data_IF_707317856925
#
_entry.id   IF_707317856925
#
_cell.length_a   1.000
_cell.length_b   1.000
_cell.length_c   1.000
_cell.angle_alpha   90.00
_cell.angle_beta   90.00
_cell.angle_gamma   90.00
#
_symmetry.space_group_name_H-M   'P 1'
#
loop_
_entity.id
_entity.type
_entity.pdbx_description
1 polymer ?
#
# COMPACT_ATOMS: atom_id res chain seq x y z
N UNK A 1 -11.40 5.85 -8.57
CA UNK A 1 -10.52 4.72 -8.41
C UNK A 1 -9.87 4.28 -9.47
N UNK A 2 -8.88 3.53 -9.82
CA UNK A 2 -8.59 2.60 -10.86
C UNK A 2 -9.48 1.77 -10.34
N UNK A 3 -9.66 0.55 -11.88
CA UNK A 3 -10.64 -0.39 -12.34
C UNK A 3 -9.80 -0.94 -13.24
N UNK A 4 -10.39 -2.44 -13.97
CA UNK A 4 -10.25 -3.06 -14.38
C UNK A 4 -11.61 -3.80 -14.81
N UNK A 5 -12.13 -4.36 -15.82
CA UNK A 5 -12.99 -5.28 -15.69
C UNK A 5 -12.79 -6.06 -17.07
N UNK A 6 -13.14 -7.03 -17.02
CA UNK A 6 -13.31 -8.48 -17.34
C UNK A 6 -14.83 -8.87 -17.82
N UNK A 7 -15.34 -9.54 -19.36
CA UNK A 7 -16.52 -9.91 -19.57
C UNK A 7 -15.93 -11.69 -19.84
N UNK A 8 -16.82 -12.39 -19.24
CA UNK A 8 -15.85 -13.94 -19.10
C UNK A 8 -17.35 -14.30 -19.24
N UNK A 9 -16.99 -14.83 -20.45
CA UNK A 9 -18.02 -16.53 -20.94
C UNK A 9 -17.88 -17.51 -20.29
N UNK A 10 -18.94 -18.11 -19.75
CA UNK A 10 -18.90 -19.31 -18.99
C UNK A 10 -19.94 -19.96 -19.77
N UNK A 11 -19.92 -21.56 -19.77
CA UNK A 11 -21.05 -22.66 -21.02
C UNK A 11 -22.13 -23.07 -19.64
N UNK A 12 -21.94 -23.09 -18.39
CA UNK A 12 -22.59 -23.23 -17.80
C UNK A 12 -22.97 -22.57 -16.36
N UNK A 13 -24.32 -22.27 -15.63
CA UNK A 13 -24.63 -21.82 -14.08
C UNK A 13 -23.56 -23.10 -13.64
N UNK A 14 -22.78 -22.37 -12.96
CA UNK A 14 -21.90 -22.77 -11.55
C UNK A 14 -20.86 -22.31 -10.44
N UNK A 15 -20.01 -22.82 -9.85
CA UNK A 15 -19.17 -22.36 -8.42
C UNK A 15 -17.77 -22.52 -9.24
N UNK A 16 -17.46 -20.90 -10.24
CA UNK A 16 -15.90 -21.25 -10.50
C UNK A 16 -15.08 -20.44 -9.32
N UNK A 17 -13.58 -20.88 -9.79
CA UNK A 17 -12.54 -20.54 -9.26
C UNK A 17 -11.85 -19.52 -10.34
N UNK A 18 -11.47 -18.16 -9.86
CA UNK A 18 -10.76 -17.55 -10.09
C UNK A 18 -9.45 -16.95 -9.77
N UNK A 19 -8.62 -16.86 -10.26
CA UNK A 19 -6.99 -16.17 -10.24
C UNK A 19 -6.71 -15.46 -11.33
N UNK A 20 -5.61 -14.67 -10.49
CA UNK A 20 -4.89 -13.68 -11.02
C UNK A 20 -3.40 -13.69 -11.56
N UNK A 21 -3.16 -13.71 -12.81
CA UNK A 21 -1.33 -13.37 -12.96
C UNK A 21 -0.80 -12.37 -13.04
N UNK A 22 -0.07 -11.83 -12.01
CA UNK A 22 -0.07 -10.37 -11.90
C UNK A 22 1.44 -10.15 -11.10
N UNK A 23 2.15 -9.02 -10.74
CA UNK A 23 3.01 -8.66 -10.07
C UNK A 23 3.15 -7.53 -9.50
N UNK A 24 3.63 -7.37 -8.06
CA UNK A 24 3.36 -5.77 -7.63
C UNK A 24 5.27 -5.73 -7.29
N UNK A 25 6.00 -4.68 -8.67
CA UNK A 25 7.95 -5.04 -8.32
C UNK A 25 7.95 -3.37 -7.93
N UNK A 26 7.54 -2.77 -7.65
CA UNK A 26 7.58 -1.28 -7.33
C UNK A 26 8.28 -0.97 -6.10
N UNK A 27 6.60 -1.34 -4.98
CA UNK A 27 6.96 -1.28 -3.48
C UNK A 27 7.43 -2.30 -2.91
N UNK A 28 9.04 -2.55 -2.68
CA UNK A 28 9.46 -3.10 -1.39
C UNK A 28 8.98 -3.13 -0.25
N UNK A 29 8.45 -4.43 0.67
CA UNK A 29 7.94 -4.26 1.79
C UNK A 29 6.54 -3.96 2.32
N UNK A 30 5.92 -3.51 0.98
CA UNK A 30 4.64 -3.81 1.35
C UNK A 30 4.03 -4.28 0.12
N UNK A 31 2.32 -3.89 -0.19
CA UNK A 31 1.03 -4.98 -1.15
C UNK A 31 0.33 -3.94 -2.15
N UNK A 32 0.04 -4.19 -2.92
CA UNK A 32 -1.01 -3.54 -3.61
C UNK A 32 -2.38 -4.49 -3.19
N UNK A 33 -3.45 -3.50 -3.32
CA UNK A 33 -4.64 -4.29 -2.38
C UNK A 33 -5.57 -3.93 -3.95
N UNK A 34 -6.66 -4.97 -4.16
CA UNK A 34 -7.82 -4.80 -5.23
C UNK A 34 -8.85 -5.31 -4.18
N UNK A 35 -10.17 -4.82 -4.73
CA UNK A 35 -11.29 -4.84 -4.11
C UNK A 35 -12.04 -5.84 -5.56
N UNK A 36 -12.86 -7.18 -5.29
CA UNK A 36 -12.85 -7.86 -6.79
C UNK A 36 -14.79 -7.70 -6.36
N UNK A 37 -15.56 -7.22 -7.52
CA UNK A 37 -16.41 -7.59 -7.69
C UNK A 37 -16.44 -7.97 -9.25
N UNK A 38 -18.11 -9.05 -9.15
CA UNK A 38 -18.52 -10.31 -9.74
C UNK A 38 -19.92 -9.73 -10.01
N UNK A 39 -19.89 -9.38 -11.19
CA UNK A 39 -22.02 -9.03 -11.62
C UNK A 39 -22.13 -7.80 -11.14
N UNK A 40 -20.91 -6.86 -10.28
CA UNK A 40 -21.28 -5.57 -9.93
C UNK A 40 -21.16 -6.00 -8.05
N UNK A 41 -21.31 -6.87 -7.57
CA UNK A 41 -20.98 -7.62 -6.25
C UNK A 41 -19.83 -7.62 -5.62
N UNK A 42 -20.07 -7.98 -4.37
CA UNK A 42 -18.30 -8.48 -3.41
C UNK A 42 -19.17 -10.00 -3.32
N UNK A 43 -18.23 -10.98 -3.99
CA UNK A 43 -18.59 -11.73 -3.98
C UNK A 43 -18.68 -13.05 -2.51
N UNK A 44 -17.56 -12.67 -1.58
CA UNK A 44 -17.13 -13.12 -0.55
C UNK A 44 -16.39 -11.87 0.02
N UNK A 45 -16.36 -11.74 1.74
CA UNK A 45 -16.11 -10.75 2.59
C UNK A 45 -14.38 -10.46 2.05
N UNK A 46 -13.15 -11.63 2.12
CA UNK A 46 -11.80 -11.20 1.68
C UNK A 46 -12.03 -10.74 0.19
N UNK A 47 -12.82 -10.47 -0.70
CA UNK A 47 -13.09 -9.86 -2.01
C UNK A 47 -12.76 -8.58 -1.90
N UNK A 48 -12.81 -8.04 -0.38
CA UNK A 48 -12.83 -6.49 -0.34
C UNK A 48 -11.37 -6.15 -0.18
N UNK A 49 -10.44 -6.46 -0.20
CA UNK A 49 -9.11 -6.25 -0.02
C UNK A 49 -8.44 -8.13 -0.34
N UNK A 50 -8.13 -8.28 -1.46
CA UNK A 50 -7.02 -8.81 -2.13
C UNK A 50 -5.69 -7.80 -2.16
N UNK A 51 -4.73 -8.63 -1.39
CA UNK A 51 -3.19 -8.09 -1.37
C UNK A 51 -2.40 -9.14 -2.61
N UNK A 52 -1.61 -8.33 -2.96
CA UNK A 52 -0.56 -8.47 -4.01
C UNK A 52 0.72 -7.99 -3.23
N UNK A 53 1.50 -8.89 -2.80
CA UNK A 53 2.67 -8.84 -2.51
C UNK A 53 4.09 -8.56 -3.38
N UNK A 54 4.87 -7.65 -2.85
CA UNK A 54 5.98 -7.32 -3.61
C UNK A 54 6.86 -9.01 -4.11
N UNK A 55 6.93 -8.62 -5.64
CA UNK A 55 7.64 -9.94 -6.36
C UNK A 55 7.76 -9.60 -7.30
N UNK A 56 9.28 -9.56 -7.77
CA UNK A 56 9.33 -9.27 -9.08
C UNK A 56 9.30 -10.19 -10.31
N UNK A 57 8.80 -11.51 -9.77
CA UNK A 57 8.70 -12.38 -11.08
C UNK A 57 6.30 -12.51 -11.16
N UNK A 58 6.53 -12.82 -11.95
CA UNK A 58 4.79 -12.79 -12.39
C UNK A 58 3.89 -14.11 -11.15
N UNK A 59 3.21 -13.83 -10.59
CA UNK A 59 2.70 -15.14 -9.81
C UNK A 59 1.09 -15.23 -10.06
N UNK A 60 0.83 -16.69 -9.87
CA UNK A 60 -0.84 -16.18 -10.36
C UNK A 60 -1.18 -17.00 -8.55
N UNK A 61 -2.03 -15.62 -8.26
CA UNK A 61 -2.42 -16.25 -7.34
C UNK A 61 -3.83 -16.41 -7.47
N UNK A 62 -4.57 -17.47 -7.32
CA UNK A 62 -5.65 -18.01 -6.66
C UNK A 62 -6.13 -17.35 -5.82
N UNK A 63 -7.87 -16.73 -5.87
CA UNK A 63 -8.96 -16.11 -4.87
C UNK A 63 -8.95 -17.11 -3.74
N UNK A 64 -8.58 -17.23 -2.38
CA UNK A 64 -8.79 -18.47 -1.63
C UNK A 64 -7.76 -17.34 -0.34
N UNK A 65 -7.49 -18.71 0.81
CA UNK A 65 -7.33 -19.05 2.17
C UNK A 65 -5.87 -19.09 1.70
N UNK A 66 -5.57 -19.14 0.93
CA UNK A 66 -4.05 -19.52 0.83
C UNK A 66 -4.01 -21.38 0.25
N UNK A 67 -4.86 -22.06 1.32
CA UNK A 67 -4.75 -23.43 1.14
C UNK A 67 -6.27 -24.08 0.21
N UNK A 68 -7.58 -23.12 0.04
CA UNK A 68 -8.61 -23.55 -0.79
C UNK A 68 -8.82 -22.59 -1.15
N UNK A 69 -8.97 -22.82 -2.54
CA UNK A 69 -9.63 -21.59 -3.66
C UNK A 69 -11.01 -21.51 -3.35
N UNK A 70 -11.44 -20.66 -2.92
CA UNK A 70 -12.96 -19.93 -3.09
C UNK A 70 -13.51 -19.72 -4.39
N UNK A 71 -14.65 -20.10 -4.47
CA UNK A 71 -15.86 -20.84 -5.13
C UNK A 71 -16.78 -19.72 -5.73
N UNK A 72 -16.69 -19.06 -6.59
CA UNK A 72 -17.42 -18.18 -7.22
C UNK A 72 -18.96 -18.43 -8.01
N UNK A 73 -19.97 -18.14 -7.53
CA UNK A 73 -21.01 -18.17 -8.32
C UNK A 73 -21.33 -17.83 -9.75
N UNK A 74 -21.08 -18.54 -11.08
CA UNK A 74 -20.93 -17.62 -12.08
C UNK A 74 -22.34 -18.14 -12.98
N UNK A 75 -23.18 -17.47 -13.79
CA UNK A 75 -24.03 -17.69 -14.38
C UNK A 75 -23.51 -17.97 -15.90
N UNK A 76 -24.21 -18.67 -16.52
CA UNK A 76 -24.24 -19.08 -17.96
C UNK A 76 -24.31 -18.25 -18.87
N UNK A 77 -23.10 -17.64 -19.88
CA UNK A 77 -23.33 -16.64 -20.84
C UNK A 77 -21.73 -15.34 -20.35
N UNK A 78 -22.41 -14.33 -20.17
CA UNK A 78 -20.99 -13.69 -20.00
C UNK A 78 -21.35 -12.93 -18.36
N UNK A 79 -20.22 -13.12 -17.57
CA UNK A 79 -19.87 -12.63 -16.60
C UNK A 79 -18.97 -11.32 -16.29
N UNK A 80 -19.37 -10.36 -15.63
CA UNK A 80 -18.64 -8.83 -15.43
C UNK A 80 -17.38 -9.36 -14.28
N UNK A 81 -16.23 -9.38 -14.33
CA UNK A 81 -14.91 -9.33 -13.19
C UNK A 81 -14.73 -8.13 -13.27
N UNK A 82 -14.60 -7.63 -11.91
CA UNK A 82 -14.11 -6.18 -11.88
C UNK A 82 -13.21 -5.85 -11.00
N UNK A 83 -12.19 -5.66 -11.03
CA UNK A 83 -10.94 -5.62 -10.27
C UNK A 83 -10.94 -4.04 -9.83
N UNK A 84 -10.78 -3.70 -8.43
CA UNK A 84 -10.97 -2.20 -8.13
C UNK A 84 -9.54 -1.93 -7.27
N UNK A 85 -8.79 -0.69 -7.36
CA UNK A 85 -7.48 -0.39 -6.54
C UNK A 85 -8.31 -0.09 -5.60
N UNK A 86 -7.49 -0.25 -4.34
CA UNK A 86 -7.92 0.08 -2.81
C UNK A 86 -7.17 0.51 -2.07
N UNK A 87 -6.89 0.96 -1.24
CA UNK A 87 -6.12 1.37 0.32
C UNK A 87 -6.13 0.32 0.71
N UNK A 88 -6.82 -0.43 1.34
CA UNK A 88 -7.71 -1.84 2.13
C UNK A 88 -7.63 -1.06 3.31
N UNK A 89 -7.08 -2.06 4.04
CA UNK A 89 -5.98 -1.87 5.62
C UNK A 89 -5.52 -0.67 5.68
N UNK A 90 -4.60 -0.54 4.74
CA UNK A 90 -3.86 0.78 5.12
C UNK A 90 -3.97 2.49 4.73
N UNK A 91 -5.65 2.59 4.75
CA UNK A 91 -6.50 3.90 4.36
C UNK A 91 -6.14 4.51 5.58
N UNK A 92 -6.55 4.17 6.68
CA UNK A 92 -6.22 5.52 7.70
C UNK A 92 -5.23 5.28 8.46
N UNK A 93 -4.06 4.77 8.07
CA UNK A 93 -2.58 4.58 8.31
C UNK A 93 -2.14 5.71 7.67
N UNK A 94 -2.07 5.35 6.19
CA UNK A 94 -1.47 6.62 5.31
C UNK A 94 -2.68 8.12 5.30
N UNK A 95 -3.75 7.98 6.26
CA UNK A 95 -3.94 9.23 6.74
C UNK A 95 -3.66 10.32 7.24
N UNK A 96 -3.23 8.94 8.66
CA UNK A 96 -2.89 9.47 9.89
C UNK A 96 -1.13 9.62 9.77
N UNK A 97 -0.65 9.26 8.75
CA UNK A 97 0.67 9.72 8.16
C UNK A 97 1.26 11.20 7.52
N UNK A 98 0.02 11.41 6.76
CA UNK A 98 0.00 12.62 6.21
C UNK A 98 -0.23 13.91 7.02
N UNK A 99 -1.15 13.73 8.28
CA UNK A 99 -1.41 14.25 9.10
C UNK A 99 -0.63 14.42 10.28
N UNK A 100 0.29 13.80 10.46
CA UNK A 100 1.66 13.71 11.11
C UNK A 100 3.45 14.49 10.03
N UNK A 101 3.02 14.64 8.82
CA UNK A 101 3.58 14.76 7.65
C UNK A 101 3.45 16.68 8.06
N UNK A 102 1.87 16.91 8.01
CA UNK A 102 1.77 18.29 8.35
C UNK A 102 1.77 18.69 9.20
N UNK A 103 1.91 18.23 10.51
CA UNK A 103 2.14 18.46 12.15
C UNK A 103 3.85 18.62 11.89
N UNK A 104 4.96 18.04 11.30
CA UNK A 104 6.18 17.88 11.17
C UNK A 104 6.83 18.90 10.57
N UNK A 105 5.97 19.06 9.47
CA UNK A 105 6.45 20.61 8.61
C UNK A 105 6.01 21.59 9.29
N UNK A 106 4.63 21.80 10.15
CA UNK A 106 4.54 23.13 10.94
C UNK A 106 5.53 23.54 12.11
N UNK A 107 6.11 22.36 12.83
CA UNK A 107 7.42 22.49 13.27
C UNK A 107 8.61 22.94 12.57
N UNK A 108 8.88 22.44 11.98
CA UNK A 108 10.22 22.79 10.78
C UNK A 108 9.82 24.38 10.51
N UNK A 109 8.91 24.64 10.20
CA UNK A 109 8.53 26.10 10.09
C UNK A 109 8.93 27.06 11.25
N UNK A 110 8.52 26.69 12.53
CA UNK A 110 8.56 27.14 13.66
C UNK A 110 9.58 27.51 13.76
N UNK A 111 11.16 26.37 13.88
CA UNK A 111 12.29 25.96 14.05
C UNK A 111 12.83 27.55 13.42
N UNK A 112 12.90 27.07 11.78
CA UNK A 112 12.85 28.11 10.77
C UNK A 112 12.81 29.00 10.90
N UNK A 113 12.09 29.70 11.59
CA UNK A 113 11.90 31.13 12.05
C UNK A 113 12.94 31.84 12.79
N UNK A 114 13.04 30.94 13.84
CA UNK A 114 13.94 31.08 15.06
C UNK A 114 15.76 30.92 14.48
N UNK A 115 16.25 29.68 13.64
CA UNK A 115 17.47 29.63 13.42
C UNK A 115 17.50 29.66 11.79
N UNK A 116 16.89 30.76 11.10
CA UNK A 116 16.70 30.82 9.53
C UNK A 116 17.08 29.44 8.69
N UNK A 117 17.33 29.38 7.56
CA UNK A 117 17.74 28.39 6.73
C UNK A 117 18.92 27.70 6.91
N UNK A 118 20.05 28.36 7.38
CA UNK A 118 20.98 27.60 7.39
C UNK A 118 21.27 28.04 9.22
N UNK A 119 21.12 27.72 9.90
CA UNK A 119 21.33 27.28 11.61
C UNK A 119 22.91 27.34 11.74
N UNK A 120 23.10 27.98 12.40
CA UNK A 120 24.44 28.21 13.34
C UNK A 120 24.62 26.70 14.55
N UNK A 121 24.98 25.89 13.36
CA UNK A 121 25.23 24.60 15.03
C UNK A 121 26.21 24.64 16.14
N UNK A 122 26.62 25.86 16.51
CA UNK A 122 27.64 26.02 17.89
C UNK A 122 26.87 26.95 18.39
N UNK A 123 25.42 27.53 17.68
CA UNK A 123 24.36 28.74 18.75
C UNK A 123 23.79 27.56 19.80
N UNK A 124 23.46 28.39 21.06
CA UNK A 124 22.58 28.23 21.87
C UNK A 124 21.62 28.69 21.49
N UNK A 125 20.02 28.04 20.80
CA UNK A 125 18.84 28.44 20.40
C UNK A 125 17.95 28.72 21.52
N UNK A 126 18.19 28.07 22.63
CA UNK A 126 17.42 27.88 23.81
C UNK A 126 15.95 27.19 23.50
N UNK A 127 15.73 26.41 22.47
CA UNK A 127 14.67 25.90 22.01
C UNK A 127 13.73 25.62 23.58
N UNK A 128 14.10 24.87 24.39
CA UNK A 128 13.91 24.75 25.65
C UNK A 128 12.50 25.90 26.23
N UNK A 129 13.12 26.91 26.02
CA UNK A 129 12.80 28.19 26.19
C UNK A 129 11.60 29.25 25.85
N UNK A 130 12.44 28.78 24.18
CA UNK A 130 11.17 29.97 23.08
C UNK A 130 10.52 29.10 22.54
N UNK A 131 10.87 28.02 22.67
CA UNK A 131 9.70 27.03 22.04
C UNK A 131 8.81 26.05 22.56
N UNK A 132 9.04 25.78 23.81
CA UNK A 132 8.58 24.50 24.88
C UNK A 132 7.35 23.88 23.88
N UNK A 133 6.34 24.47 23.36
CA UNK A 133 5.43 23.89 22.97
C UNK A 133 5.51 23.07 21.28
N UNK A 134 6.56 23.55 20.57
CA UNK A 134 6.91 22.84 19.81
C UNK A 134 7.93 21.91 19.81
N UNK A 135 8.43 21.54 21.30
CA UNK A 135 9.43 20.40 21.68
C UNK A 135 8.08 19.28 22.01
N UNK A 136 6.72 20.29 22.91
CA UNK A 136 5.72 19.15 23.08
C UNK A 136 5.31 18.41 21.74
N UNK A 137 4.97 19.47 20.66
CA UNK A 137 4.50 18.87 19.96
C UNK A 137 5.00 17.71 18.93
N UNK A 138 6.83 18.16 18.87
CA UNK A 138 7.36 16.79 18.41
C UNK A 138 7.42 15.64 18.92
N UNK A 139 7.27 15.59 19.96
CA UNK A 139 7.10 14.51 21.20
C UNK A 139 6.05 13.75 20.66
N UNK A 140 4.60 14.09 20.71
CA UNK A 140 3.42 13.52 20.17
C UNK A 140 3.87 13.10 18.49
N UNK A 141 4.64 13.72 18.02
CA UNK A 141 4.71 13.26 16.15
C UNK A 141 5.71 12.16 16.35
N UNK A 142 6.74 11.98 17.53
CA UNK A 142 7.18 10.96 17.55
C UNK A 142 6.61 9.59 17.97
N UNK A 143 5.65 9.47 18.97
CA UNK A 143 5.24 8.52 19.71
C UNK A 143 4.02 8.16 18.69
N UNK A 144 3.86 8.99 18.01
CA UNK A 144 2.43 8.77 16.33
C UNK A 144 3.32 7.88 15.74
N UNK A 145 4.27 8.64 15.40
CA UNK A 145 5.12 7.77 14.30
C UNK A 145 5.52 6.33 14.19
N UNK A 146 5.93 5.98 16.15
CA UNK A 146 5.79 5.17 16.21
C UNK A 146 5.14 4.35 16.54
N UNK A 147 3.70 4.06 16.63
CA UNK A 147 2.75 3.79 16.88
C UNK A 147 2.13 3.49 15.18
N UNK A 148 2.41 4.23 14.64
CA UNK A 148 2.14 4.07 13.01
C UNK A 148 3.44 2.86 12.52
N UNK A 149 4.41 2.96 12.47
CA UNK A 149 5.77 2.04 12.49
C UNK A 149 4.99 0.84 13.17
N UNK A 150 4.43 0.57 13.80
CA UNK A 150 4.30 -0.91 14.57
C UNK A 150 3.36 -1.44 13.67
N UNK A 151 1.87 -0.54 13.66
CA UNK A 151 1.15 -1.15 12.54
C UNK A 151 1.22 -1.22 11.24
N UNK A 152 2.04 -0.46 10.63
CA UNK A 152 2.62 -0.69 9.82
C UNK A 152 2.91 -2.27 9.48
N UNK A 153 4.34 -2.16 10.03
CA UNK A 153 4.60 -3.56 10.08
C UNK A 153 3.92 -4.93 10.64
N UNK A 154 2.97 -4.55 11.43
CA UNK A 154 2.08 -5.29 11.89
C UNK A 154 0.58 -6.00 10.88
N UNK A 155 0.49 -4.81 9.69
CA UNK A 155 -0.24 -5.09 8.44
C UNK A 155 0.20 -5.59 7.45
N UNK A 156 2.08 -5.18 7.49
CA UNK A 156 2.50 -5.96 5.95
C UNK A 156 2.55 -7.04 5.87
N UNK A 157 3.35 -7.29 7.57
CA UNK A 157 4.12 -8.66 7.80
C UNK A 157 5.50 -8.35 7.47
N UNK A 158 5.97 -7.34 6.98
CA UNK A 158 7.10 -6.81 6.29
C UNK A 158 8.39 -5.99 7.74
N UNK A 159 9.20 -6.18 8.09
CA UNK A 159 9.67 -4.94 7.95
C UNK A 159 11.25 -4.28 7.01
N UNK A 160 10.85 -4.16 5.68
CA UNK A 160 11.58 -3.20 4.78
C UNK A 160 11.68 -2.31 4.57
N UNK A 161 12.44 -1.86 3.84
CA UNK A 161 12.49 -0.17 4.16
C UNK A 161 11.46 0.70 4.11
N UNK A 162 10.21 0.65 3.51
CA UNK A 162 9.37 1.34 3.82
C UNK A 162 8.67 1.40 5.00
N UNK A 163 8.98 0.42 6.02
CA UNK A 163 8.42 0.49 7.31
C UNK A 163 10.07 1.15 7.77
N UNK A 164 11.38 1.26 7.64
CA UNK A 164 12.23 1.54 8.17
C UNK A 164 12.27 3.50 7.71
N UNK A 165 11.71 3.77 6.98
CA UNK A 165 11.26 4.92 6.96
C UNK A 165 10.76 5.96 7.53
N UNK A 166 9.50 5.21 8.35
CA UNK A 166 9.34 5.40 9.57
C UNK A 166 9.86 5.69 10.48
N UNK A 167 10.18 4.59 10.66
CA UNK A 167 11.63 3.90 11.82
C UNK A 167 12.55 5.47 12.29
N UNK A 168 12.71 5.88 10.71
CA UNK A 168 13.95 7.34 10.71
C UNK A 168 13.19 8.08 11.18
N UNK A 169 12.06 8.12 10.44
CA UNK A 169 11.71 9.88 10.67
C UNK A 169 11.11 10.23 12.57
N UNK A 170 10.68 8.86 13.48
CA UNK A 170 10.20 8.58 15.03
C UNK A 170 11.46 9.05 15.47
N UNK A 171 12.25 8.13 15.44
CA UNK A 171 13.85 8.04 15.72
C UNK A 171 14.36 9.30 16.23
N UNK A 172 14.48 10.59 14.60
CA UNK A 172 14.74 11.53 14.96
C UNK A 172 14.10 12.23 15.48
N UNK A 173 12.51 12.59 15.48
CA UNK A 173 11.99 13.33 15.98
C UNK A 173 12.13 13.28 17.89
N UNK A 174 12.48 11.64 18.21
CA UNK A 174 12.95 11.74 19.32
C UNK A 174 13.94 12.31 19.75
N UNK A 175 15.27 12.02 19.07
CA UNK A 175 16.27 12.77 19.84
C UNK A 175 15.95 14.06 19.65
N UNK A 176 15.58 14.68 18.59
CA UNK A 176 15.62 16.16 19.00
C UNK A 176 14.57 16.53 19.96
N UNK A 177 13.98 15.91 20.44
CA UNK A 177 12.79 15.88 21.92
C UNK A 177 13.60 15.65 23.14
N UNK A 178 14.53 14.92 23.00
CA UNK A 178 15.94 14.69 23.92
C UNK A 178 17.06 15.49 24.46
N UNK A 179 17.36 16.04 23.01
CA UNK A 179 18.07 16.97 22.84
C UNK A 179 18.40 18.07 22.17
N UNK A 180 17.14 18.87 23.00
CA UNK A 180 16.67 20.37 22.14
C UNK A 180 17.63 21.45 21.52
N UNK A 181 19.23 21.27 22.52
CA UNK A 181 20.31 21.82 21.75
C UNK A 181 21.05 21.16 20.81
N UNK A 182 21.00 20.30 20.20
CA UNK A 182 21.22 19.67 18.87
C UNK A 182 20.22 19.70 17.59
N UNK A 183 18.75 20.58 17.89
CA UNK A 183 18.45 20.36 16.86
C UNK A 183 18.90 21.22 15.84
N UNK A 184 19.39 22.43 15.96
CA UNK A 184 19.97 23.11 14.81
C UNK A 184 20.83 22.13 13.98
N UNK A 185 21.74 21.34 14.67
CA UNK A 185 22.42 20.47 13.55
C UNK A 185 21.89 19.20 12.86
N UNK A 186 20.63 18.82 13.54
CA UNK A 186 19.76 17.77 12.53
C UNK A 186 18.56 18.53 11.88
N UNK A 187 18.66 19.44 11.98
CA UNK A 187 17.73 20.46 11.45
C UNK A 187 17.84 20.39 9.84
N UNK A 188 18.81 19.89 8.90
CA UNK A 188 18.18 19.81 7.33
C UNK A 188 18.00 18.18 7.33
N UNK A 189 18.59 17.00 8.15
CA UNK A 189 18.12 15.92 8.42
C UNK A 189 16.82 15.49 8.44
N UNK A 190 16.26 16.50 9.57
CA UNK A 190 15.19 16.85 9.59
C UNK A 190 14.07 16.98 8.31
N UNK A 191 14.31 18.02 7.81
CA UNK A 191 13.91 18.43 6.62
C UNK A 191 14.13 17.25 5.48
N UNK A 192 15.06 16.70 5.28
CA UNK A 192 15.16 15.47 4.56
C UNK A 192 14.45 14.27 4.83
N UNK A 193 13.87 13.98 6.22
CA UNK A 193 13.36 12.80 6.54
C UNK A 193 11.58 12.75 6.14
N UNK A 194 11.15 14.39 6.61
CA UNK A 194 9.71 14.68 6.39
C UNK A 194 9.56 14.90 4.69
N UNK A 195 10.47 15.30 3.97
CA UNK A 195 10.30 14.75 2.59
C UNK A 195 10.34 13.73 2.20
N UNK A 196 11.31 12.56 2.73
CA UNK A 196 11.03 10.91 2.16
C UNK A 196 9.56 10.10 2.89
N UNK A 197 9.06 10.66 4.10
CA UNK A 197 7.57 10.84 4.44
C UNK A 197 6.70 10.86 3.42
N UNK A 198 6.92 11.99 3.00
CA UNK A 198 5.92 12.43 1.97
C UNK A 198 6.16 11.82 0.86
N UNK A 199 7.12 11.64 -0.21
CA UNK A 199 7.57 10.31 -1.14
C UNK A 199 7.46 9.10 -0.82
N UNK A 200 7.44 8.47 0.30
CA UNK A 200 6.61 7.34 0.92
C UNK A 200 5.51 7.35 0.88
N UNK A 201 4.34 8.08 1.70
CA UNK A 201 3.29 8.35 1.13
C UNK A 201 2.69 8.02 -0.05
N UNK A 202 3.58 8.86 -0.85
CA UNK A 202 2.76 8.85 -2.34
C UNK A 202 3.22 7.80 -3.21
N UNK A 203 4.13 7.22 -2.99
CA UNK A 203 4.39 5.73 -3.15
C UNK A 203 3.40 4.39 -3.27
N UNK A 204 2.90 4.57 -1.53
CA UNK A 204 2.29 3.39 -0.80
C UNK A 204 0.63 3.57 -1.58
N UNK A 205 0.39 5.38 -1.82
CA UNK A 205 -1.00 5.17 -2.31
C UNK A 205 -1.31 5.26 -3.77
N UNK A 206 -0.20 4.51 -4.70
CA UNK A 206 -0.55 4.43 -5.82
C UNK A 206 -1.00 3.08 -6.60
N UNK A 207 -0.54 2.08 -5.22
CA UNK A 207 -1.23 0.62 -5.76
C UNK A 207 -0.76 -0.13 -6.75
N UNK A 208 0.50 0.02 -7.11
CA UNK A 208 1.15 -0.64 -8.57
C UNK A 208 0.89 -2.09 -8.74
N UNK A 209 0.90 -2.38 -10.11
CA UNK A 209 -0.11 -3.67 -10.01
C UNK A 209 0.04 -4.01 -11.53
N UNK A 210 0.82 -4.19 -11.99
CA UNK A 210 1.18 -5.29 -13.37
C UNK A 210 -0.14 -6.74 -13.27
N UNK A 211 -0.94 -6.61 -14.36
CA UNK A 211 -2.13 -7.72 -14.26
C UNK A 211 -1.70 -8.32 -16.05
N UNK A 212 -1.21 -9.78 -15.90
CA UNK A 212 -0.78 -10.25 -17.41
C UNK A 212 -2.46 -11.21 -18.29
N UNK A 213 -3.43 -11.85 -16.96
CA UNK A 213 -4.38 -12.36 -17.06
C UNK A 213 -5.07 -12.90 -16.50
N UNK A 214 -6.54 -12.70 -16.12
CA UNK A 214 -7.36 -13.43 -14.96
C UNK A 214 -7.88 -14.74 -15.84
N UNK A 215 -7.61 -15.92 -14.93
CA UNK A 215 -7.80 -17.09 -15.03
C UNK A 215 -9.34 -17.16 -14.19
N UNK A 216 -10.08 -18.23 -15.00
CA UNK A 216 -11.60 -18.99 -14.55
C UNK A 216 -11.57 -20.30 -14.90
N UNK A 217 -11.40 -21.41 -13.93
CA UNK A 217 -11.70 -22.38 -13.72
C UNK A 217 -13.28 -23.04 -13.50
N UNK A 218 -13.33 -24.08 -13.74
CA UNK A 218 -14.78 -24.72 -13.74
C UNK A 218 -14.14 -25.43 -12.49
N UNK A 219 -15.92 -25.99 -12.02
CA UNK A 219 -15.84 -26.88 -11.15
C UNK A 219 -14.84 -28.16 -10.47
N UNK A 220 -14.89 -28.48 -11.94
CA UNK A 220 -14.15 -29.96 -12.18
C UNK A 220 -12.49 -29.73 -12.18
N UNK A 221 -12.10 -28.36 -12.28
CA UNK A 221 -10.91 -28.05 -12.67
C UNK A 221 -10.01 -27.16 -11.35
N UNK A 222 -8.72 -27.70 -11.11
CA UNK A 222 -8.37 -27.09 -9.76
C UNK A 222 -7.12 -25.80 -10.55
N UNK A 223 -7.12 -24.87 -10.11
CA UNK A 223 -6.06 -23.69 -10.18
C UNK A 223 -5.41 -23.99 -9.20
N UNK A 224 -5.32 -24.61 -7.57
CA UNK A 224 -4.21 -24.66 -6.74
C UNK A 224 -3.33 -25.72 -7.33
N UNK A 225 -2.10 -25.02 -7.21
CA UNK A 225 -1.08 -25.74 -7.43
C UNK A 225 -0.51 -27.11 -6.96
N UNK A 226 -1.01 -28.41 -7.29
CA UNK A 226 -0.34 -29.00 -6.44
C UNK A 226 1.01 -29.36 -7.01
N UNK A 227 1.96 -29.19 -6.34
CA UNK A 227 3.76 -29.12 -6.25
C UNK A 227 3.92 -29.37 -7.52
N UNK A 228 5.40 -28.41 -8.02
CA UNK A 228 5.50 -28.86 -9.17
C UNK A 228 5.55 -29.61 -10.43
N UNK A 229 4.64 -29.10 -11.33
CA UNK A 229 5.16 -29.72 -12.29
C UNK A 229 3.78 -30.51 -13.07
N UNK A 230 3.28 -29.80 -13.47
CA UNK A 230 2.45 -29.94 -14.99
C UNK A 230 1.75 -28.65 -15.63
N UNK A 231 2.35 -28.29 -16.23
CA UNK A 231 1.41 -27.33 -17.40
C UNK A 231 0.56 -27.98 -18.42
N UNK A 232 -0.57 -28.65 -17.82
CA UNK A 232 -1.46 -29.35 -18.41
C UNK A 232 -2.54 -27.85 -19.71
N UNK A 233 -2.18 -27.85 -20.50
CA UNK A 233 -2.78 -27.04 -21.52
C UNK A 233 -4.37 -27.26 -21.34
N UNK A 234 -5.27 -26.01 -21.38
CA UNK A 234 -6.43 -25.68 -21.72
C UNK A 234 -6.83 -24.60 -21.96
N UNK A 235 -6.99 -24.31 -22.90
CA UNK A 235 -7.76 -23.25 -24.11
C UNK A 235 -8.89 -23.74 -23.58
N UNK A 236 -9.65 -22.97 -23.07
CA UNK A 236 -10.88 -23.04 -23.61
C UNK A 236 -11.01 -20.99 -23.87
N UNK A 237 -11.57 -21.16 -25.11
CA UNK A 237 -11.61 -20.61 -25.86
C UNK A 237 -12.61 -18.96 -25.31
N UNK A 238 -11.04 -17.66 -24.66
CA UNK A 238 -11.82 -16.78 -23.83
C UNK A 238 -11.63 -15.31 -25.67
N UNK A 239 -12.44 -15.29 -26.20
CA UNK A 239 -12.84 -14.07 -27.14
C UNK A 239 -11.96 -13.08 -25.98
N UNK A 240 -11.05 -12.93 -25.67
CA UNK A 240 -10.58 -11.11 -25.29
C UNK A 240 -10.78 -10.45 -26.08
N UNK A 241 -12.60 -9.70 -25.79
CA UNK A 241 -12.09 -7.96 -25.65
C UNK A 241 -11.84 -7.12 -24.59
N UNK A 242 -10.33 -7.11 -24.77
CA UNK A 242 -10.13 -6.17 -24.01
C UNK A 242 -10.34 -4.67 -24.28
N UNK A 243 -11.51 -4.36 -23.58
CA UNK A 243 -11.86 -3.00 -24.07
C UNK A 243 -10.87 -2.40 -22.60
N UNK A 244 -9.93 -1.61 -23.36
CA UNK A 244 -9.32 -0.94 -22.21
C UNK A 244 -9.72 0.64 -22.42
N UNK A 245 -10.67 0.63 -21.51
CA UNK A 245 -10.96 2.31 -21.42
C UNK A 245 -9.89 3.09 -20.57
N UNK A 246 -8.50 3.89 -21.14
CA UNK A 246 -8.16 4.91 -20.16
C UNK A 246 -9.49 6.02 -20.71
N UNK A 247 -9.93 6.29 -19.21
CA UNK A 247 -10.80 7.67 -19.17
C UNK A 247 -9.39 8.49 -18.54
N UNK A 248 -9.01 9.48 -19.41
CA UNK A 248 -7.81 10.54 -18.60
C UNK A 248 -9.23 11.21 -18.60
N UNK A 249 -9.17 12.39 -16.77
CA UNK A 249 -9.94 13.40 -16.85
C UNK A 249 -8.70 13.91 -16.69
N UNK A 250 -9.05 15.37 -17.22
CA UNK A 250 -8.18 16.86 -17.15
C UNK A 250 -8.85 17.07 -15.47
#
# INVERSE_FOLDING_TARGET
GQWLIWEVEVPADGLYTLGIKGRQNVVNGAYSSRRLYVNGEIPYKEAEEIRFHYDNSFQTQVFGDGETAYRIPLKKGINEIKLEATLGSLSSLLMEVDDCIAALNSIYMKILMITGPTPDQLRDYQFDKQIPDVLRNLKEQADALEDLYSRYVAITGQNGQEAQTLKKAYLQAREMTDDPDGIAQRFSTFSSNITELGTWLSNAAQQPLEIDYLTVASPDQSLVKKGAGFFSRFWFGVKQLVASFLHDYD
#
